data_IF_266323842634
#
_entry.id   IF_266323842634
#
_cell.length_a   1.000
_cell.length_b   1.000
_cell.length_c   1.000
_cell.angle_alpha   90.00
_cell.angle_beta   90.00
_cell.angle_gamma   90.00
#
_symmetry.space_group_name_H-M   'P 1'
#
loop_
_entity.id
_entity.type
_entity.pdbx_description
1 polymer ?
#
# COMPACT_ATOMS: atom_id res chain seq x y z
N UNK A 1 -15.59 -11.21 -5.80
CA UNK A 1 -14.49 -11.83 -6.04
C UNK A 1 -13.63 -12.08 -4.89
N UNK A 2 -13.62 -10.97 -3.78
CA UNK A 2 -12.93 -11.50 -2.79
C UNK A 2 -12.84 -12.50 -2.00
N UNK A 3 -13.74 -13.23 -1.67
CA UNK A 3 -14.82 -14.13 -1.28
C UNK A 3 -13.79 -15.43 -1.88
N UNK A 4 -13.91 -15.79 -2.97
CA UNK A 4 -13.17 -17.00 -3.81
C UNK A 4 -11.54 -17.09 -3.15
N UNK A 5 -11.35 -15.56 -3.51
CA UNK A 5 -9.11 -15.44 -2.98
C UNK A 5 -9.37 -16.11 -1.84
N UNK A 6 -10.08 -15.21 -0.72
CA UNK A 6 -9.91 -15.59 1.01
C UNK A 6 -10.17 -16.92 1.30
N UNK A 7 -11.46 -17.56 0.70
CA UNK A 7 -12.09 -19.07 1.37
C UNK A 7 -11.47 -19.93 0.40
N UNK A 8 -11.01 -19.77 -0.41
CA UNK A 8 -10.86 -21.05 -1.80
C UNK A 8 -8.89 -21.03 -2.16
N UNK A 9 -8.55 -20.15 -2.79
CA UNK A 9 -7.40 -20.16 -3.22
C UNK A 9 -6.54 -19.65 -1.82
N UNK A 10 -6.61 -18.91 -1.10
CA UNK A 10 -5.74 -18.45 -0.15
C UNK A 10 -4.94 -19.92 0.64
N UNK A 11 -6.17 -20.48 1.50
CA UNK A 11 -5.91 -21.83 1.85
C UNK A 11 -4.92 -22.86 0.93
N UNK A 12 -6.11 -22.66 0.15
CA UNK A 12 -5.08 -24.09 -1.33
C UNK A 12 -3.56 -23.47 -1.58
N UNK A 13 -3.27 -22.10 -1.54
CA UNK A 13 -2.02 -22.04 -1.48
C UNK A 13 -0.80 -22.33 0.17
N UNK A 14 -1.84 -21.89 0.96
CA UNK A 14 -1.12 -22.19 1.98
C UNK A 14 -0.90 -23.93 2.73
N UNK A 15 -1.83 -24.35 1.98
CA UNK A 15 -1.71 -25.92 2.33
C UNK A 15 -0.42 -26.53 1.05
N UNK A 16 0.26 -25.84 0.28
CA UNK A 16 1.00 -26.20 -0.76
C UNK A 16 2.34 -25.49 0.12
N UNK A 17 2.58 -24.46 1.25
CA UNK A 17 3.72 -23.79 1.56
C UNK A 17 3.92 -22.72 1.24
N UNK A 18 3.04 -22.48 0.39
CA UNK A 18 2.48 -20.43 -0.17
C UNK A 18 1.99 -19.71 0.47
N UNK A 19 2.66 -18.84 0.88
CA UNK A 19 1.93 -17.89 2.16
C UNK A 19 1.99 -16.45 1.69
N UNK A 20 0.66 -15.24 0.88
CA UNK A 20 0.36 -14.15 1.35
C UNK A 20 0.72 -13.25 1.86
N UNK A 21 1.38 -13.04 2.95
CA UNK A 21 1.77 -12.16 3.90
C UNK A 21 1.31 -10.95 4.65
N UNK A 22 0.64 -10.50 5.22
CA UNK A 22 0.69 -8.73 5.66
C UNK A 22 1.85 -8.56 6.32
N UNK A 23 2.33 -7.11 6.40
CA UNK A 23 3.09 -6.78 6.62
C UNK A 23 4.03 -6.92 8.44
N UNK A 24 2.78 -7.34 8.87
CA UNK A 24 3.37 -7.73 10.24
C UNK A 24 3.32 -9.41 10.76
N UNK A 25 3.43 -10.15 9.56
CA UNK A 25 3.64 -11.34 9.33
C UNK A 25 5.16 -11.84 9.09
N UNK A 26 5.42 -10.51 8.65
CA UNK A 26 7.08 -10.45 8.36
C UNK A 26 8.02 -10.75 9.39
N UNK A 27 9.07 -11.07 9.50
CA UNK A 27 10.27 -11.08 10.28
C UNK A 27 10.93 -9.90 10.21
N UNK A 28 11.57 -9.55 11.08
CA UNK A 28 12.46 -8.63 11.13
C UNK A 28 13.29 -8.32 9.68
N UNK A 29 14.01 -9.21 9.97
CA UNK A 29 14.99 -9.43 8.70
C UNK A 29 13.87 -9.02 7.35
N UNK A 30 13.13 -9.60 7.15
CA UNK A 30 12.10 -9.94 5.74
C UNK A 30 11.30 -8.14 6.20
N UNK A 31 11.13 -7.24 6.84
CA UNK A 31 10.65 -5.98 7.01
C UNK A 31 12.26 -5.17 6.48
N UNK A 32 13.35 -5.39 6.95
CA UNK A 32 14.32 -4.67 6.37
C UNK A 32 14.30 -4.88 4.79
N UNK A 33 14.54 -6.08 4.36
CA UNK A 33 14.85 -6.38 3.12
C UNK A 33 13.68 -5.31 2.45
N UNK A 34 12.32 -5.69 2.55
CA UNK A 34 11.13 -4.85 2.32
C UNK A 34 11.17 -3.24 1.99
N UNK A 35 11.73 -2.79 3.53
CA UNK A 35 12.06 -1.27 3.18
C UNK A 35 12.93 -1.18 2.61
N UNK A 36 14.16 -2.03 1.89
CA UNK A 36 15.36 -1.46 1.85
C UNK A 36 14.57 -1.38 0.12
N UNK A 37 13.94 -2.74 -0.52
CA UNK A 37 13.41 -2.45 -2.14
C UNK A 37 12.52 -1.62 -2.17
N UNK A 38 11.68 -1.23 -1.00
CA UNK A 38 10.84 0.05 -1.18
C UNK A 38 11.56 1.38 -1.60
N UNK A 39 12.51 1.88 -0.82
CA UNK A 39 14.06 3.09 -0.87
C UNK A 39 13.82 3.24 -1.56
N UNK A 40 15.31 1.97 -2.18
CA UNK A 40 15.97 1.56 -3.73
C UNK A 40 14.84 1.36 -4.85
N UNK A 41 13.71 0.70 -4.77
CA UNK A 41 13.12 0.67 -6.62
C UNK A 41 11.85 0.78 -6.21
N UNK A 42 11.13 1.23 -5.14
CA UNK A 42 9.93 1.40 -5.82
C UNK A 42 9.39 3.05 -5.20
N UNK A 43 9.81 3.70 -4.53
CA UNK A 43 10.16 5.32 -3.96
C UNK A 43 10.23 5.99 -4.86
N UNK A 44 11.19 5.57 -5.65
CA UNK A 44 11.86 6.50 -6.90
C UNK A 44 11.08 6.64 -8.20
N UNK A 45 10.08 5.90 -7.64
CA UNK A 45 9.02 6.10 -9.57
C UNK A 45 7.86 6.13 -8.67
N UNK A 46 7.39 6.46 -7.52
CA UNK A 46 5.95 6.99 -7.29
C UNK A 46 6.20 8.64 -7.51
N UNK A 47 4.72 8.78 -7.79
CA UNK A 47 5.13 10.73 -7.79
C UNK A 47 3.89 10.97 -7.27
N UNK A 48 4.00 11.23 -5.77
CA UNK A 48 3.39 11.71 -5.24
C UNK A 48 2.69 12.95 -5.61
N UNK A 49 1.25 13.16 -5.31
CA UNK A 49 0.47 14.19 -6.02
C UNK A 49 -0.36 14.76 -4.55
N UNK A 50 0.25 16.30 -4.78
CA UNK A 50 -0.35 17.06 -3.33
C UNK A 50 -1.60 17.25 -4.39
N UNK A 51 -2.90 17.40 -3.06
CA UNK A 51 -4.33 17.66 -3.38
C UNK A 51 -4.68 18.54 -2.64
N UNK A 52 -5.06 19.98 -3.05
CA UNK A 52 -5.40 21.21 -2.37
C UNK A 52 -6.75 21.79 -3.22
N UNK A 53 -7.75 22.32 -1.69
CA UNK A 53 -8.88 22.96 -2.67
C UNK A 53 -8.52 23.89 -3.63
N UNK A 54 -7.79 24.58 -3.64
CA UNK A 54 -7.13 25.56 -4.33
C UNK A 54 -6.90 25.29 -6.10
N UNK A 55 -6.82 24.06 -6.70
CA UNK A 55 -6.74 23.78 -7.71
C UNK A 55 -7.08 22.34 -8.02
N UNK A 56 -7.53 22.60 -9.23
CA UNK A 56 -8.68 21.11 -9.88
C UNK A 56 -7.93 19.41 -9.67
N UNK A 57 -8.88 18.80 -9.08
CA UNK A 57 -8.27 17.67 -8.81
C UNK A 57 -7.47 16.98 -10.16
N UNK A 58 -6.19 16.06 -9.60
CA UNK A 58 -5.30 15.61 -11.14
C UNK A 58 -5.91 15.01 -12.08
N UNK A 59 -5.81 14.37 -12.84
CA UNK A 59 -6.52 13.22 -13.93
C UNK A 59 -5.62 12.27 -13.64
N UNK A 60 -6.21 10.99 -13.32
CA UNK A 60 -6.17 9.96 -12.93
C UNK A 60 -6.29 8.81 -13.98
N UNK A 61 -5.92 8.07 -14.23
CA UNK A 61 -5.68 7.22 -15.52
C UNK A 61 -6.98 5.62 -14.42
N UNK A 62 -7.17 5.15 -15.66
CA UNK A 62 -9.14 4.42 -15.25
C UNK A 62 -8.57 2.57 -15.02
N UNK A 63 -7.03 2.62 -15.38
CA UNK A 63 -6.82 1.54 -15.09
C UNK A 63 -5.02 1.07 -14.20
N UNK A 64 -5.14 2.61 -13.66
CA UNK A 64 -3.97 2.47 -12.62
C UNK A 64 -4.24 2.15 -11.15
N UNK A 65 -3.02 1.22 -10.08
CA UNK A 65 -3.72 1.39 -8.78
C UNK A 65 -3.21 3.24 -8.03
N UNK A 66 -4.08 3.68 -7.07
CA UNK A 66 -3.48 4.83 -6.40
C UNK A 66 -4.00 4.20 -5.24
N UNK A 67 -2.76 5.34 -4.47
CA UNK A 67 -2.71 5.38 -2.95
C UNK A 67 -3.29 6.71 -2.51
N UNK A 68 -4.27 6.67 -1.85
CA UNK A 68 -5.19 8.28 -1.12
C UNK A 68 -4.72 7.89 0.04
N UNK A 69 -3.66 9.27 0.75
CA UNK A 69 -3.16 9.26 1.52
C UNK A 69 -3.40 10.65 2.57
N UNK A 70 -4.49 10.74 3.78
CA UNK A 70 -4.26 11.71 4.38
C UNK A 70 -3.03 11.82 5.47
N UNK A 71 -3.19 12.94 5.72
CA UNK A 71 -1.45 13.70 6.10
C UNK A 71 -2.38 14.42 7.11
N UNK A 72 -1.94 14.24 8.59
CA UNK A 72 -2.01 14.96 9.71
C UNK A 72 -1.12 15.82 10.37
N UNK A 73 -1.35 16.99 10.66
CA UNK A 73 -0.46 18.09 11.16
C UNK A 73 0.11 17.69 12.66
N UNK A 74 1.57 17.01 13.00
CA UNK A 74 1.23 16.35 14.29
C UNK A 74 1.11 17.19 15.34
N UNK A 75 0.50 18.52 15.05
CA UNK A 75 0.56 19.46 16.18
C UNK A 75 -0.94 19.97 16.27
N UNK A 76 -1.58 19.64 15.42
CA UNK A 76 -3.15 20.37 15.61
C UNK A 76 -3.84 19.07 15.50
N UNK A 77 -4.74 19.07 16.62
CA UNK A 77 -5.30 18.16 17.03
C UNK A 77 -6.92 19.11 16.72
N UNK A 78 -6.96 18.70 15.08
CA UNK A 78 -7.91 19.52 14.46
C UNK A 78 -8.23 18.67 13.06
N UNK A 79 -9.22 17.95 13.01
CA UNK A 79 -9.58 17.73 11.52
C UNK A 79 -9.97 19.11 10.58
N UNK A 80 -9.14 18.85 9.42
CA UNK A 80 -9.50 19.53 8.50
C UNK A 80 -9.87 18.61 7.00
#
# INVERSE_FOLDING_TARGET
QSRVFNEDVRPALENQGIRILDWAELTEDEQHRMHELFTERIFPVLTPLAVDSSHPFPYISGLSINLAVLLNHPTTEGRQ
#
